data_IF_947093374956
#
_entry.id   IF_947093374956
#
_cell.length_a   1.000
_cell.length_b   1.000
_cell.length_c   1.000
_cell.angle_alpha   90.00
_cell.angle_beta   90.00
_cell.angle_gamma   90.00
#
_symmetry.space_group_name_H-M   'P 1'
#
loop_
_entity.id
_entity.type
_entity.pdbx_description
1 polymer ?
#
# COMPACT_ATOMS: atom_id res chain seq x y z
N UNK A 1 3.13 -3.91 12.99
CA UNK A 1 1.98 -5.00 12.94
C UNK A 1 0.98 -4.51 12.75
N UNK A 2 0.50 -4.89 11.35
CA UNK A 2 -1.49 -4.36 11.24
C UNK A 2 -2.07 -4.62 12.30
N UNK A 3 -1.74 -5.74 13.12
CA UNK A 3 -2.72 -6.25 13.51
C UNK A 3 -3.14 -5.45 15.21
N UNK A 4 -2.52 -4.33 15.23
CA UNK A 4 -2.87 -3.34 16.33
C UNK A 4 -3.52 -2.38 15.37
N UNK A 5 -3.80 -1.78 14.15
CA UNK A 5 -4.51 -1.69 13.65
C UNK A 5 -6.13 -2.17 12.91
N UNK A 6 -5.59 -3.84 12.84
CA UNK A 6 -7.14 -4.23 12.71
C UNK A 6 -7.60 -4.53 13.93
N UNK A 7 -7.35 -5.19 14.98
CA UNK A 7 -8.11 -4.74 16.09
C UNK A 7 -8.88 -3.57 16.88
N UNK A 8 -8.52 -2.22 16.31
CA UNK A 8 -8.61 -0.80 16.37
C UNK A 8 -9.92 -1.22 15.29
N UNK A 9 -10.20 -1.30 13.71
CA UNK A 9 -11.03 -0.81 13.05
C UNK A 9 -12.48 -0.96 13.46
N UNK A 10 -12.64 -2.06 14.07
CA UNK A 10 -13.83 -2.10 14.39
C UNK A 10 -14.40 -1.80 15.18
N UNK A 11 -13.77 -0.64 15.88
CA UNK A 11 -14.18 0.51 17.00
C UNK A 11 -13.68 1.86 16.33
N UNK A 12 -13.67 2.03 14.95
CA UNK A 12 -13.63 3.31 14.33
C UNK A 12 -15.10 3.49 13.82
N UNK A 13 -15.37 5.03 13.99
CA UNK A 13 -16.67 5.13 13.03
C UNK A 13 -16.35 5.89 12.08
N UNK A 14 -17.63 6.13 11.22
CA UNK A 14 -17.89 7.25 10.04
C UNK A 14 -16.95 8.62 10.47
N UNK A 15 -16.50 9.26 11.85
CA UNK A 15 -16.29 10.54 12.26
C UNK A 15 -14.75 10.31 12.30
N UNK A 16 -14.11 9.26 13.42
CA UNK A 16 -12.78 9.00 13.24
C UNK A 16 -12.09 8.40 11.38
N UNK A 17 -12.98 8.06 10.70
CA UNK A 17 -12.50 8.20 9.63
C UNK A 17 -12.02 9.21 8.87
N UNK A 18 -13.33 10.32 8.82
CA UNK A 18 -12.96 11.95 8.42
C UNK A 18 -12.04 12.34 9.10
N UNK A 19 -11.60 12.33 10.27
CA UNK A 19 -10.33 12.65 11.07
C UNK A 19 -9.06 12.09 10.80
N UNK A 20 -9.01 11.06 10.37
CA UNK A 20 -7.69 10.66 9.79
C UNK A 20 -7.68 11.07 8.32
N UNK A 21 -8.83 11.36 7.52
CA UNK A 21 -8.57 11.57 6.24
C UNK A 21 -8.63 13.44 6.09
N UNK A 22 -8.53 13.70 7.09
CA UNK A 22 -8.82 15.53 7.65
C UNK A 22 -7.20 15.61 7.74
N UNK A 23 -6.40 14.57 8.54
CA UNK A 23 -5.09 14.74 8.68
C UNK A 23 -4.19 14.48 7.75
N UNK A 24 -4.66 13.32 6.70
CA UNK A 24 -3.95 12.94 5.44
C UNK A 24 -3.88 13.83 4.89
N UNK A 25 -5.25 14.80 4.48
CA UNK A 25 -5.46 15.85 3.40
C UNK A 25 -4.56 16.97 4.06
N UNK A 26 -4.46 17.50 5.40
CA UNK A 26 -4.03 18.34 5.99
C UNK A 26 -2.06 18.28 5.96
N UNK A 27 -1.88 17.05 5.91
CA UNK A 27 -0.29 16.37 5.85
C UNK A 27 0.55 17.07 4.00
N UNK A 28 -0.51 17.27 3.40
CA UNK A 28 -0.06 18.02 2.28
C UNK A 28 0.67 19.53 2.05
N UNK A 29 0.32 20.25 3.13
CA UNK A 29 0.06 21.61 3.77
C UNK A 29 1.23 21.86 4.46
N UNK A 30 1.10 20.94 5.77
CA UNK A 30 1.62 20.97 7.05
C UNK A 30 2.56 19.56 7.84
N UNK A 31 3.39 19.79 7.88
CA UNK A 31 4.01 18.76 8.54
C UNK A 31 2.93 18.19 9.87
N UNK A 32 2.61 18.90 10.74
CA UNK A 32 1.90 18.48 11.99
C UNK A 32 0.64 19.35 11.76
N UNK A 33 -0.71 18.59 11.52
CA UNK A 33 -1.78 19.02 11.34
C UNK A 33 -2.25 19.69 12.01
N UNK A 34 -2.64 21.53 12.05
CA UNK A 34 -3.39 21.93 13.51
C UNK A 34 -4.88 21.61 13.59
N UNK A 35 -5.08 21.74 14.98
CA UNK A 35 -6.26 21.53 15.14
C UNK A 35 -7.47 22.19 14.44
N UNK A 36 -6.99 23.14 14.49
CA UNK A 36 -8.23 24.70 13.72
C UNK A 36 -7.95 24.07 12.59
N UNK A 37 -7.19 23.23 11.37
CA UNK A 37 -7.11 22.67 9.90
C UNK A 37 -8.22 21.15 10.02
N UNK A 38 -8.22 20.59 11.12
CA UNK A 38 -9.00 19.59 11.63
C UNK A 38 -10.26 20.13 11.96
N UNK A 39 -10.93 20.97 12.48
CA UNK A 39 -11.66 21.77 12.90
C UNK A 39 -12.47 21.95 11.37
N UNK A 40 -12.23 22.93 10.65
CA UNK A 40 -12.04 23.17 9.53
C UNK A 40 -13.19 22.03 8.57
N UNK A 41 -12.29 21.24 8.73
CA UNK A 41 -12.53 19.87 7.62
C UNK A 41 -13.48 18.92 8.30
N UNK A 42 -13.44 18.75 9.51
CA UNK A 42 -14.74 18.04 9.91
C UNK A 42 -15.86 18.63 10.51
N UNK A 43 -15.90 20.09 10.35
CA UNK A 43 -17.14 20.62 11.45
C UNK A 43 -17.44 20.14 12.58
N UNK A 44 -16.56 19.40 13.15
CA UNK A 44 -16.90 19.00 14.52
C UNK A 44 -16.73 20.24 15.69
N UNK A 45 -17.67 20.13 16.64
CA UNK A 45 -17.03 21.18 17.71
C UNK A 45 -15.67 20.50 18.43
N UNK A 46 -14.94 21.64 18.91
CA UNK A 46 -13.55 21.28 18.94
C UNK A 46 -13.36 20.23 20.50
N UNK A 47 -14.12 20.30 21.30
CA UNK A 47 -14.17 19.49 22.70
C UNK A 47 -14.52 17.96 22.05
N UNK A 48 -15.39 17.47 21.02
CA UNK A 48 -15.35 16.43 20.42
C UNK A 48 -14.44 16.02 19.52
N UNK A 49 -13.71 16.72 18.62
CA UNK A 49 -12.55 16.57 18.23
C UNK A 49 -11.22 16.47 18.77
N UNK A 50 -11.50 16.96 19.88
CA UNK A 50 -10.17 16.97 20.96
C UNK A 50 -10.20 15.09 21.84
N UNK A 51 -11.65 14.95 21.95
CA UNK A 51 -11.61 13.28 22.75
C UNK A 51 -11.42 12.40 21.54
N UNK A 52 -11.82 12.92 20.03
CA UNK A 52 -11.74 11.35 19.24
C UNK A 52 -10.42 11.43 19.04
N UNK A 53 -9.26 12.44 19.20
CA UNK A 53 -7.92 12.59 18.54
C UNK A 53 -7.33 11.64 19.20
N UNK A 54 -7.70 12.51 21.21
CA UNK A 54 -7.20 11.21 21.88
C UNK A 54 -7.13 9.96 22.18
N UNK A 55 -8.86 9.55 21.86
CA UNK A 55 -9.15 8.22 21.51
C UNK A 55 -7.66 7.22 20.32
N UNK A 56 -7.56 8.12 19.01
CA UNK A 56 -6.62 7.76 17.52
C UNK A 56 -5.22 8.07 18.23
N UNK A 57 -5.40 8.51 19.29
CA UNK A 57 -3.70 8.59 19.28
C UNK A 57 -3.58 7.58 20.56
N UNK A 58 -4.72 7.16 20.81
CA UNK A 58 -4.56 5.90 22.36
C UNK A 58 -4.17 5.01 21.46
N UNK A 59 -4.88 4.73 20.31
CA UNK A 59 -5.28 3.31 19.28
C UNK A 59 -3.45 3.17 18.50
N UNK A 60 -2.44 4.47 18.62
CA UNK A 60 -1.29 4.49 17.65
C UNK A 60 -1.71 4.81 16.09
N UNK A 61 -3.01 5.17 16.04
CA UNK A 61 -3.54 5.81 14.82
C UNK A 61 -3.24 6.71 14.33
N UNK A 62 -3.00 7.81 15.28
CA UNK A 62 -2.38 9.40 14.94
C UNK A 62 -1.02 9.75 15.92
N UNK A 63 -0.03 10.35 15.40
CA UNK A 63 0.77 11.01 16.18
C UNK A 63 0.33 12.19 16.54
N UNK A 64 0.48 12.83 18.11
CA UNK A 64 0.28 14.13 18.47
C UNK A 64 1.52 14.57 18.70
N UNK A 65 2.13 16.18 18.21
CA UNK A 65 3.20 16.48 18.96
C UNK A 65 2.44 17.49 19.65
N UNK A 66 3.42 18.43 20.50
CA UNK A 66 2.84 19.89 21.11
C UNK A 66 4.01 20.56 20.59
N UNK A 67 4.58 20.21 20.08
CA UNK A 67 6.32 21.59 19.10
C UNK A 67 6.54 21.28 17.94
N UNK A 68 6.98 21.94 17.35
CA UNK A 68 7.07 23.50 17.77
C UNK A 68 5.24 24.31 17.70
N UNK A 69 4.15 23.58 17.76
CA UNK A 69 2.76 24.02 17.58
C UNK A 69 1.95 22.33 18.29
N UNK A 70 0.84 22.49 18.61
CA UNK A 70 0.18 21.63 19.18
C UNK A 70 -0.43 21.10 17.20
N UNK A 71 -0.49 19.94 16.88
CA UNK A 71 -0.36 19.40 15.42
C UNK A 71 -0.66 17.43 15.68
N UNK A 72 -0.91 17.32 14.38
CA UNK A 72 -1.32 15.46 14.07
C UNK A 72 -0.88 15.05 12.99
N UNK A 73 -0.68 13.42 12.74
CA UNK A 73 -0.14 13.17 11.92
C UNK A 73 -0.37 12.12 11.73
N UNK A 74 -0.35 11.40 10.55
CA UNK A 74 -0.97 9.65 10.66
C UNK A 74 0.77 8.92 10.10
N UNK A 75 0.56 8.16 10.77
CA UNK A 75 1.82 7.02 10.20
C UNK A 75 1.54 5.62 9.19
N UNK A 76 2.21 4.66 9.05
CA UNK A 76 1.54 3.41 8.62
C UNK A 76 0.20 2.85 9.30
N UNK A 77 -0.05 2.60 10.62
CA UNK A 77 -0.98 2.20 11.32
C UNK A 77 -2.33 3.11 10.74
N UNK A 78 -2.40 4.30 11.04
CA UNK A 78 -3.14 4.90 10.21
C UNK A 78 -3.97 4.72 9.03
N UNK A 79 -2.46 4.69 8.05
CA UNK A 79 -2.65 4.91 6.41
C UNK A 79 -3.72 3.56 6.10
N UNK A 80 -3.16 2.67 6.95
CA UNK A 80 -3.31 1.28 6.74
C UNK A 80 -5.20 1.11 6.96
N UNK A 81 -5.37 1.72 8.21
CA UNK A 81 -6.61 1.48 8.46
C UNK A 81 -7.83 2.57 7.37
N UNK A 82 -7.25 3.72 6.57
CA UNK A 82 -8.12 4.33 5.77
C UNK A 82 -8.01 3.53 4.73
N UNK A 83 -6.69 2.64 4.28
CA UNK A 83 -6.85 2.05 2.53
C UNK A 83 -7.91 0.55 3.18
N UNK A 84 -8.10 0.49 4.02
CA UNK A 84 -8.81 -1.09 4.29
C UNK A 84 -10.06 -0.25 4.31
N UNK A 85 -10.84 0.63 5.15
CA UNK A 85 -11.62 1.58 5.14
C UNK A 85 -12.19 1.71 3.72
N UNK A 86 -11.02 2.17 2.77
CA UNK A 86 -11.90 2.05 1.31
C UNK A 86 -11.94 0.97 0.37
N UNK A 87 -11.62 -0.33 0.45
CA UNK A 87 -11.58 -1.75 -0.16
C UNK A 87 -13.15 -2.27 0.69
N UNK A 88 -13.32 -1.79 2.21
CA UNK A 88 -14.40 -2.77 3.02
C UNK A 88 -15.66 -1.43 1.86
N UNK A 89 -15.34 -0.20 1.63
CA UNK A 89 -16.67 0.62 1.20
C UNK A 89 -16.98 0.22 0.17
N UNK A 90 -15.59 0.03 -0.75
CA UNK A 90 -15.56 -0.62 -2.36
C UNK A 90 -16.22 -2.17 -2.73
N UNK A 91 -16.40 -2.40 -1.55
CA UNK A 91 -16.87 -3.97 -1.54
C UNK A 91 -15.66 -5.31 -1.84
N UNK A 92 -14.12 -4.40 -2.20
CA UNK A 92 -12.96 -5.51 -2.82
C UNK A 92 -13.07 -6.22 -1.40
N UNK A 93 -12.74 -6.19 -0.82
CA UNK A 93 -13.05 -7.16 0.52
C UNK A 93 -14.25 -7.15 1.69
N UNK A 94 -13.80 -8.01 2.18
CA UNK A 94 -14.90 -8.38 3.00
C UNK A 94 -14.91 -9.30 4.66
N UNK A 95 -13.51 -10.24 4.17
CA UNK A 95 -12.75 -10.24 5.69
C UNK A 95 -11.44 -10.30 4.98
N UNK A 96 -9.86 -10.08 6.11
CA UNK A 96 -8.78 -10.33 6.47
C UNK A 96 -8.38 -11.67 7.15
N UNK A 97 -7.30 -12.57 6.52
CA UNK A 97 -6.68 -13.15 7.64
C UNK A 97 -5.69 -12.99 8.21
N UNK A 98 -5.08 -14.15 7.77
CA UNK A 98 -3.37 -14.28 8.33
C UNK A 98 -2.81 -13.69 7.62
N UNK A 99 -1.55 -13.21 8.30
CA UNK A 99 -0.16 -12.58 8.00
C UNK A 99 0.45 -13.98 6.75
N UNK A 100 0.68 -13.45 5.62
CA UNK A 100 1.04 -14.65 4.61
C UNK A 100 2.74 -14.32 4.60
N UNK A 101 3.36 -12.98 4.34
CA UNK A 101 4.55 -13.08 4.44
C UNK A 101 4.89 -11.56 4.91
N UNK A 102 5.78 -11.29 5.35
CA UNK A 102 6.67 -10.15 5.85
C UNK A 102 8.47 -9.79 4.74
N UNK A 103 8.42 -8.88 3.66
CA UNK A 103 9.63 -8.45 3.14
C UNK A 103 10.10 -7.27 3.48
N UNK A 104 11.35 -6.81 3.31
CA UNK A 104 11.67 -5.80 3.94
C UNK A 104 10.63 -4.38 3.49
N UNK A 105 10.03 -4.69 2.37
CA UNK A 105 9.50 -3.47 1.85
C UNK A 105 7.63 -3.61 1.42
N UNK A 106 7.09 -4.70 1.75
CA UNK A 106 5.79 -4.96 2.18
C UNK A 106 5.36 -5.68 3.01
N UNK A 107 4.23 -5.76 3.27
CA UNK A 107 3.26 -7.14 4.35
C UNK A 107 2.21 -7.54 3.59
N UNK A 108 1.87 -8.54 3.18
CA UNK A 108 1.21 -9.45 2.57
C UNK A 108 0.06 -10.14 3.89
N UNK A 109 -1.32 -9.84 3.74
CA UNK A 109 -2.49 -10.67 4.16
C UNK A 109 -2.93 -11.03 3.16
N UNK A 110 -4.08 -12.37 3.69
CA UNK A 110 -4.65 -12.75 3.30
C UNK A 110 -6.37 -12.00 3.17
N UNK A 111 -6.98 -12.18 2.44
CA UNK A 111 -8.62 -11.43 2.54
C UNK A 111 -9.46 -12.27 1.55
N UNK A 112 -10.43 -11.52 1.38
CA UNK A 112 -11.82 -12.03 0.76
C UNK A 112 -12.49 -11.13 0.41
N UNK A 113 -12.53 -11.32 -1.19
CA UNK A 113 -13.53 -10.76 -2.02
C UNK A 113 -14.70 -11.08 -2.29
N UNK A 114 -15.89 -10.28 -1.84
CA UNK A 114 -16.81 -10.95 -1.80
C UNK A 114 -17.76 -11.17 -3.03
N UNK A 115 -18.51 -12.20 -3.18
CA UNK A 115 -19.08 -13.00 -4.56
C UNK A 115 -19.12 -11.59 -5.22
N UNK A 116 -19.83 -11.43 -6.63
CA UNK A 116 -20.52 -10.47 -7.50
C UNK A 116 -21.72 -10.31 -6.87
N UNK A 117 -22.42 -11.85 -7.33
CA UNK A 117 -23.45 -12.21 -7.18
C UNK A 117 -23.73 -13.18 -5.20
N UNK A 118 -25.03 -12.73 -4.82
CA UNK A 118 -25.49 -13.61 -3.65
C UNK A 118 -25.13 -14.79 -3.54
N UNK A 119 -25.24 -15.74 -4.69
CA UNK A 119 -24.92 -16.87 -4.86
C UNK A 119 -23.49 -17.34 -5.48
N UNK A 120 -22.55 -16.64 -5.65
CA UNK A 120 -21.44 -16.76 -5.48
C UNK A 120 -20.43 -17.50 -4.42
N UNK A 121 -19.22 -18.09 -5.10
CA UNK A 121 -18.15 -18.35 -3.99
C UNK A 121 -16.99 -17.33 -3.72
N UNK A 122 -16.64 -17.19 -2.31
CA UNK A 122 -15.79 -15.98 -2.06
C UNK A 122 -14.62 -16.46 -2.81
N UNK A 123 -13.96 -15.45 -3.37
CA UNK A 123 -12.34 -15.19 -3.66
C UNK A 123 -11.52 -14.60 -2.93
N UNK A 124 -10.47 -16.01 -2.38
CA UNK A 124 -9.60 -15.40 -1.80
C UNK A 124 -8.47 -15.06 -2.52
N UNK A 125 -7.83 -13.46 -2.13
CA UNK A 125 -7.31 -12.80 -2.67
C UNK A 125 -5.95 -12.31 -1.40
N UNK A 126 -5.36 -11.80 -1.60
CA UNK A 126 -4.35 -11.17 -0.83
C UNK A 126 -4.40 -9.43 -1.09
N UNK A 127 -3.52 -8.58 0.57
CA UNK A 127 -3.40 -7.45 0.45
C UNK A 127 -2.03 -6.98 0.67
N UNK A 128 -1.44 -6.48 -0.18
CA UNK A 128 -0.19 -6.44 -0.15
C UNK A 128 -0.10 -4.87 0.28
N UNK A 129 0.54 -4.25 1.22
CA UNK A 129 1.31 -3.28 1.84
C UNK A 129 2.20 -2.82 1.61
N UNK A 130 2.66 -1.50 0.97
CA UNK A 130 3.71 -1.29 0.69
C UNK A 130 4.44 -0.69 2.33
N UNK A 131 5.65 -0.69 2.54
CA UNK A 131 6.03 -0.64 3.24
C UNK A 131 7.55 0.01 3.25
N UNK A 132 8.22 0.29 1.91
CA UNK A 132 9.49 0.88 1.26
C UNK A 132 9.81 2.04 1.94
N UNK A 133 11.30 1.98 2.23
CA UNK A 133 11.12 3.45 2.93
C UNK A 133 11.69 2.96 4.22
N UNK A 134 11.29 2.29 5.21
CA UNK A 134 11.75 2.13 6.69
C UNK A 134 13.12 1.44 6.90
N UNK A 135 13.65 1.30 5.66
CA UNK A 135 15.00 0.22 6.45
C UNK A 135 16.10 0.71 5.13
N UNK A 136 15.69 0.68 4.00
CA UNK A 136 16.81 1.34 2.78
C UNK A 136 17.19 2.68 2.22
N UNK A 137 16.39 3.45 2.72
CA UNK A 137 16.33 4.99 2.96
C UNK A 137 17.78 5.50 4.44
N UNK A 138 18.23 4.76 5.13
CA UNK A 138 19.02 4.77 5.49
C UNK A 138 20.56 5.12 4.73
N UNK A 139 20.31 5.05 3.67
CA UNK A 139 21.62 5.41 2.85
C UNK A 139 21.54 6.92 1.68
N UNK A 140 19.36 7.59 2.00
CA UNK A 140 19.53 8.52 1.68
C UNK A 140 19.63 9.21 2.27
N UNK A 141 20.18 9.41 3.78
CA UNK A 141 20.73 10.03 4.75
C UNK A 141 21.95 10.97 4.36
N UNK A 142 22.51 10.13 3.63
CA UNK A 142 23.70 10.33 3.32
C UNK A 142 23.63 11.09 1.85
N UNK A 143 22.89 11.41 0.90
CA UNK A 143 22.74 11.95 -0.27
C UNK A 143 21.82 13.74 -0.34
N UNK A 144 21.34 13.35 0.93
CA UNK A 144 19.95 14.73 1.12
C UNK A 144 20.21 15.30 2.60
N UNK A 145 21.25 15.73 2.78
CA UNK A 145 21.50 16.95 4.14
C UNK A 145 20.13 18.02 3.80
N UNK A 146 19.73 18.06 2.66
CA UNK A 146 18.12 19.55 2.67
C UNK A 146 17.11 19.03 2.41
N UNK A 147 16.76 17.72 3.17
CA UNK A 147 15.51 17.54 3.07
C UNK A 147 15.23 17.01 4.71
N UNK A 148 15.19 18.29 5.44
CA UNK A 148 14.97 18.28 6.89
C UNK A 148 13.81 18.08 7.53
N UNK A 149 13.82 17.92 8.13
CA UNK A 149 12.37 16.89 9.57
C UNK A 149 11.45 16.62 8.98
N UNK A 150 10.71 16.38 7.60
CA UNK A 150 9.57 15.61 7.00
C UNK A 150 9.64 14.31 6.85
N UNK A 151 11.14 13.62 7.23
CA UNK A 151 10.95 12.02 7.29
C UNK A 151 9.67 11.33 7.01
N UNK A 152 9.04 11.31 7.95
CA UNK A 152 7.98 10.74 8.19
C UNK A 152 6.28 10.64 7.06
N UNK A 153 6.60 11.81 6.57
CA UNK A 153 5.31 11.91 5.37
C UNK A 153 6.21 11.55 4.03
N UNK A 154 6.94 11.44 3.39
CA UNK A 154 7.92 11.15 2.79
C UNK A 154 7.53 9.42 2.76
N UNK A 155 7.64 8.94 4.01
CA UNK A 155 7.64 7.30 3.77
C UNK A 155 6.32 7.19 3.42
N UNK A 156 5.40 7.65 3.67
CA UNK A 156 3.54 7.02 3.49
C UNK A 156 3.80 7.42 2.15
N UNK A 157 4.20 8.65 1.47
CA UNK A 157 3.55 9.26 0.18
C UNK A 157 4.65 8.07 -0.70
N UNK A 158 5.64 7.96 -0.33
CA UNK A 158 6.64 6.87 -1.34
C UNK A 158 6.26 5.55 -1.42
N UNK A 159 5.87 4.75 -0.51
CA UNK A 159 4.88 3.39 -0.09
C UNK A 159 3.72 3.95 -0.87
N UNK A 160 3.05 5.05 -1.04
CA UNK A 160 1.74 5.13 -1.72
C UNK A 160 1.97 4.95 -3.59
N UNK A 161 3.03 6.20 -4.10
CA UNK A 161 3.26 5.54 -5.11
C UNK A 161 3.87 4.69 -5.95
N UNK A 162 4.82 3.43 -4.83
CA UNK A 162 5.08 2.30 -5.17
C UNK A 162 3.98 1.68 -5.45
N UNK A 163 3.19 1.94 -4.77
CA UNK A 163 1.35 0.81 -4.72
C UNK A 163 0.73 1.20 -6.23
N UNK A 164 1.18 2.61 -6.32
CA UNK A 164 0.41 3.02 -7.48
C UNK A 164 0.60 2.54 -8.62
N UNK A 165 2.45 2.70 -9.05
CA UNK A 165 3.05 2.21 -10.08
C UNK A 165 3.15 0.51 -10.01
N UNK A 166 3.35 -0.18 -9.33
CA UNK A 166 2.42 -1.70 -9.31
C UNK A 166 1.25 -1.95 -9.60
N UNK A 167 0.44 -1.07 -9.26
CA UNK A 167 -0.99 -1.46 -10.18
C UNK A 167 -0.85 -1.43 -10.94
N UNK A 168 -0.71 -0.22 -11.46
CA UNK A 168 -0.95 0.29 -13.21
C UNK A 168 0.08 -0.61 -13.84
N UNK A 169 1.11 -1.31 -13.38
CA UNK A 169 1.83 -1.70 -14.89
C UNK A 169 0.72 -3.55 -14.61
N UNK A 170 0.94 -4.23 -13.50
CA UNK A 170 0.19 -5.29 -13.45
C UNK A 170 -1.42 -4.96 -14.02
N UNK A 171 -2.10 -3.79 -13.97
CA UNK A 171 -3.30 -3.47 -14.88
C UNK A 171 -2.95 -4.07 -16.43
N UNK A 172 -1.93 -3.29 -17.25
CA UNK A 172 -1.53 -3.33 -18.30
C UNK A 172 -1.09 -4.69 -18.53
N UNK A 173 -0.17 -5.19 -18.21
CA UNK A 173 0.38 -6.68 -18.18
C UNK A 173 -0.66 -7.82 -18.26
N UNK A 174 -1.51 -7.60 -16.94
CA UNK A 174 -2.28 -9.02 -16.51
C UNK A 174 -2.88 -9.70 -17.59
N UNK A 175 -3.17 -8.85 -18.82
CA UNK A 175 -3.87 -9.76 -19.96
C UNK A 175 -2.58 -10.47 -21.23
N UNK A 176 -1.37 -10.26 -20.93
CA UNK A 176 -0.93 -11.20 -21.47
C UNK A 176 0.08 -12.01 -20.92
N UNK A 177 1.00 -11.33 -20.11
CA UNK A 177 2.03 -11.69 -18.53
C UNK A 177 1.07 -12.41 -17.66
N UNK A 178 1.34 -13.91 -17.45
CA UNK A 178 1.27 -14.44 -16.19
C UNK A 178 2.01 -13.51 -14.81
N UNK A 179 0.90 -13.19 -14.38
CA UNK A 179 1.00 -12.59 -12.95
C UNK A 179 -0.59 -12.75 -12.44
N UNK A 180 -0.17 -12.35 -10.70
CA UNK A 180 -1.92 -12.25 -10.34
C UNK A 180 -2.85 -11.20 -10.33
N UNK A 181 -4.13 -11.43 -10.87
CA UNK A 181 -4.67 -10.48 -11.36
C UNK A 181 -5.26 -9.16 -10.44
N UNK A 182 -4.11 -7.96 -10.29
CA UNK A 182 -4.78 -6.66 -9.50
C UNK A 182 -7.15 -6.41 -9.52
N UNK A 183 -7.18 -6.56 -8.25
CA UNK A 183 -8.44 -6.08 -7.86
C UNK A 183 -9.12 -4.81 -7.97
N UNK A 184 -7.57 -4.12 -7.08
CA UNK A 184 -8.09 -2.56 -6.14
C UNK A 184 -7.12 -2.24 -5.70
N UNK A 185 -7.20 -0.80 -5.87
CA UNK A 185 -5.43 -0.33 -5.34
C UNK A 185 -6.13 1.06 -4.35
N UNK A 186 -5.49 1.61 -3.49
CA UNK A 186 -6.10 2.38 -2.40
C UNK A 186 -4.83 2.84 -1.36
N UNK A 187 -4.11 4.28 -1.70
CA UNK A 187 -3.28 4.27 -0.77
C UNK A 187 -2.20 3.60 -1.55
N UNK A 188 -1.23 2.88 0.11
CA UNK A 188 0.01 2.54 -0.29
C UNK A 188 -0.22 0.98 -0.41
N UNK A 189 -2.10 0.15 -0.55
CA UNK A 189 -2.24 -0.93 -0.88
C UNK A 189 -2.87 -1.47 -2.08
N UNK A 190 -2.53 -2.69 -1.92
CA UNK A 190 -2.92 -3.48 -3.57
C UNK A 190 -3.71 -4.32 -2.85
N UNK A 191 -5.07 -4.81 -3.49
CA UNK A 191 -5.94 -6.14 -3.32
C UNK A 191 -5.84 -6.73 -4.69
N UNK A 192 -4.80 -7.86 -4.50
CA UNK A 192 -5.04 -8.85 -5.82
C UNK A 192 -5.01 -10.43 -5.84
N UNK A 193 -5.17 -11.30 -6.78
CA UNK A 193 -5.16 -12.46 -6.73
C UNK A 193 -4.24 -13.34 -5.76
N UNK A 194 -4.56 -14.69 -5.42
CA UNK A 194 -3.41 -15.18 -4.62
C UNK A 194 -2.19 -16.08 -5.56
N UNK A 195 -1.22 -15.46 -5.62
CA UNK A 195 -0.10 -16.11 -6.25
C UNK A 195 0.05 -17.84 -6.18
N UNK A 196 -0.33 -18.54 -7.12
CA UNK A 196 -0.31 -20.49 -7.41
C UNK A 196 0.51 -20.83 -7.08
N UNK A 197 0.80 -21.95 -5.95
CA UNK A 197 1.41 -22.52 -6.01
C UNK A 197 2.66 -21.98 -4.87
N UNK A 198 4.06 -22.06 -5.00
CA UNK A 198 5.40 -21.77 -4.03
C UNK A 198 6.29 -21.01 -4.65
N UNK A 199 7.22 -20.17 -4.20
CA UNK A 199 8.23 -19.99 -4.31
C UNK A 199 9.50 -20.16 -4.99
N UNK A 200 9.79 -20.55 -6.59
CA UNK A 200 10.81 -20.84 -7.34
C UNK A 200 11.67 -21.42 -6.42
N UNK A 201 12.49 -20.48 -5.68
CA UNK A 201 13.51 -20.37 -4.41
C UNK A 201 13.45 -21.58 -3.48
N UNK A 202 12.16 -21.89 -3.06
CA UNK A 202 11.59 -23.34 -2.40
C UNK A 202 11.10 -24.47 -2.66
N UNK A 203 11.17 -24.20 -3.92
CA UNK A 203 10.33 -25.64 -4.67
C UNK A 203 11.45 -26.11 -5.53
N UNK A 204 11.48 -27.49 -5.75
CA UNK A 204 12.21 -28.39 -6.55
C UNK A 204 11.07 -28.75 -7.80
N UNK A 205 11.52 -28.60 -8.90
CA UNK A 205 11.31 -28.39 -10.39
C UNK A 205 11.22 -30.25 -10.44
N UNK A 206 9.76 -30.71 -11.31
CA UNK A 206 9.87 -31.97 -12.07
C UNK A 206 10.74 -31.67 -12.79
N UNK A 207 10.03 -30.46 -14.04
CA UNK A 207 11.07 -30.92 -15.29
C UNK A 207 11.47 -29.06 -15.20
N UNK A 208 12.78 -29.30 -14.98
CA UNK A 208 13.41 -27.85 -14.35
C UNK A 208 13.40 -26.88 -15.96
N UNK A 209 14.02 -27.82 -16.97
CA UNK A 209 13.98 -27.09 -18.44
C UNK A 209 12.78 -26.23 -18.88
N UNK A 210 11.79 -27.13 -18.76
CA UNK A 210 10.18 -26.01 -18.94
C UNK A 210 9.73 -25.21 -18.49
N UNK A 211 9.79 -25.16 -17.30
CA UNK A 211 9.87 -23.89 -15.79
C UNK A 211 10.81 -22.86 -16.71
N UNK A 212 12.13 -23.48 -16.94
CA UNK A 212 13.20 -22.08 -17.36
C UNK A 212 12.63 -21.46 -18.96
N UNK A 213 12.34 -22.35 -19.71
CA UNK A 213 11.50 -21.80 -21.00
C UNK A 213 10.19 -20.72 -21.03
N UNK A 214 9.46 -21.15 -19.81
CA UNK A 214 8.00 -20.89 -19.82
C UNK A 214 8.51 -19.26 -18.75
N UNK A 215 9.53 -19.34 -17.68
CA UNK A 215 10.14 -17.77 -17.28
C UNK A 215 10.68 -17.23 -18.66
N UNK A 216 11.91 -17.74 -19.56
CA UNK A 216 11.98 -16.32 -20.22
C UNK A 216 11.46 -16.11 -21.63
N UNK A 217 10.08 -16.95 -21.50
CA UNK A 217 8.95 -16.53 -22.28
C UNK A 217 8.35 -15.31 -21.91
N UNK A 218 7.92 -15.76 -20.67
CA UNK A 218 7.06 -14.82 -19.80
C UNK A 218 8.34 -13.05 -20.22
N UNK A 219 9.60 -13.47 -19.96
CA UNK A 219 10.48 -11.72 -20.04
C UNK A 219 9.77 -11.61 -20.84
N UNK A 220 9.85 -12.30 -22.45
CA UNK A 220 10.16 -11.90 -23.86
C UNK A 220 8.50 -11.24 -24.44
N UNK A 221 8.14 -11.36 -22.98
CA UNK A 221 6.43 -11.08 -23.33
C UNK A 221 6.92 -9.28 -22.97
N UNK A 222 6.78 -9.62 -21.67
CA UNK A 222 7.19 -8.11 -20.96
C UNK A 222 8.18 -7.48 -21.37
N UNK A 223 8.92 -7.14 -22.15
CA UNK A 223 9.96 -6.78 -22.98
C UNK A 223 9.59 -6.26 -24.33
N UNK A 224 8.41 -7.16 -24.85
CA UNK A 224 8.05 -6.87 -26.14
C UNK A 224 6.53 -5.84 -25.56
N UNK A 225 6.11 -5.48 -24.83
CA UNK A 225 5.34 -4.39 -24.31
C UNK A 225 6.08 -3.49 -23.38
N UNK A 226 7.41 -3.27 -23.50
CA UNK A 226 8.09 -2.16 -23.53
C UNK A 226 8.24 -2.59 -21.69
N UNK A 227 8.65 -3.44 -21.24
CA UNK A 227 8.50 -3.31 -19.90
C UNK A 227 9.38 -4.42 -19.30
N UNK A 228 10.64 -3.78 -18.54
CA UNK A 228 12.02 -5.19 -18.04
C UNK A 228 11.76 -5.02 -16.41
N UNK A 229 11.35 -6.13 -15.42
CA UNK A 229 11.16 -6.12 -14.37
C UNK A 229 12.35 -5.77 -13.61
N UNK A 230 13.25 -5.40 -13.86
CA UNK A 230 14.16 -4.55 -13.00
C UNK A 230 14.22 -5.06 -11.93
N UNK A 231 13.80 -6.53 -11.49
CA UNK A 231 14.40 -6.72 -9.47
C UNK A 231 13.68 -8.28 -10.04
N UNK A 232 14.29 -9.32 -11.17
CA UNK A 232 13.48 -10.51 -11.45
C UNK A 232 14.86 -11.81 -10.90
N UNK A 233 14.24 -12.51 -9.91
CA UNK A 233 15.17 -13.72 -9.53
C UNK A 233 14.04 -14.80 -8.84
N UNK A 234 14.81 -16.15 -8.46
CA UNK A 234 13.40 -16.88 -7.91
C UNK A 234 12.86 -16.68 -6.69
N UNK A 235 12.81 -15.42 -5.99
CA UNK A 235 12.01 -15.14 -4.95
C UNK A 235 10.84 -13.84 -5.55
N UNK A 236 11.02 -13.77 -6.87
CA UNK A 236 9.63 -13.13 -7.20
C UNK A 236 9.05 -13.45 -8.54
N UNK A 237 8.80 -15.06 -8.30
CA UNK A 237 8.81 -16.30 -9.53
C UNK A 237 7.71 -17.48 -8.51
N UNK A 238 6.45 -17.04 -8.82
CA UNK A 238 5.31 -18.63 -8.16
C UNK A 238 5.32 -19.45 -9.39
N UNK A 239 5.79 -20.50 -8.72
CA UNK A 239 5.80 -22.15 -9.63
C UNK A 239 4.74 -22.89 -9.24
N UNK A 240 3.55 -23.75 -9.92
CA UNK A 240 2.81 -24.63 -9.78
C UNK A 240 2.60 -25.28 -10.88
N UNK A 241 1.76 -26.28 -10.63
CA UNK A 241 1.32 -27.56 -11.91
C UNK A 241 0.88 -26.64 -13.24
N UNK A 242 -0.09 -25.67 -13.12
CA UNK A 242 -0.43 -24.52 -14.12
C UNK A 242 0.95 -23.67 -14.53
N UNK A 243 1.83 -23.60 -13.96
CA UNK A 243 2.92 -22.65 -14.96
C UNK A 243 3.08 -21.37 -13.92
N UNK A 244 4.08 -20.26 -14.10
CA UNK A 244 4.82 -19.79 -13.10
C UNK A 244 3.74 -18.36 -13.50
N UNK A 245 3.70 -17.86 -12.34
CA UNK A 245 3.38 -16.42 -12.15
C UNK A 245 4.77 -15.29 -11.44
N UNK A 246 4.96 -14.30 -12.63
CA UNK A 246 6.06 -13.32 -11.56
C UNK A 246 5.00 -12.27 -11.03
N UNK A 247 5.59 -11.89 -9.55
CA UNK A 247 5.32 -10.95 -8.79
C UNK A 247 6.18 -9.48 -8.92
N UNK A 248 5.92 -8.65 -7.96
CA UNK A 248 6.74 -7.53 -7.48
C UNK A 248 7.22 -6.87 -8.19
N UNK A 249 6.63 -6.07 -9.03
CA UNK A 249 6.59 -4.97 -9.60
C UNK A 249 6.81 -3.61 -9.54
N UNK A 250 7.48 -3.17 -8.16
CA UNK A 250 7.33 -1.60 -8.15
C UNK A 250 8.58 -1.17 -9.02
N UNK A 251 9.42 -1.60 -9.10
CA UNK A 251 11.12 -1.49 -9.79
C UNK A 251 11.38 -1.37 -11.19
N UNK A 252 10.19 -1.45 -11.78
CA UNK A 252 10.35 -2.08 -13.49
C UNK A 252 10.46 -0.81 -14.15
N UNK A 253 11.53 -0.82 -15.20
CA UNK A 253 11.46 0.28 -15.83
C UNK A 253 11.35 -0.42 -17.24
N UNK A 254 11.52 0.99 -18.51
CA UNK A 254 11.29 0.71 -19.74
C UNK A 254 12.28 0.73 -20.38
N UNK A 255 12.69 0.04 -21.52
CA UNK A 255 13.58 -0.16 -22.67
C UNK A 255 14.37 1.33 -22.66
N UNK A 256 14.15 2.26 -22.61
CA UNK A 256 14.18 3.58 -22.86
C UNK A 256 15.28 4.15 -22.27
N UNK A 257 15.30 3.56 -20.77
CA UNK A 257 16.02 3.75 -19.50
C UNK A 257 17.91 3.80 -20.12
N UNK A 258 18.47 4.66 -19.74
CA UNK A 258 20.06 4.40 -19.82
C UNK A 258 20.49 3.26 -19.54
N UNK A 259 20.53 2.21 -18.42
CA UNK A 259 20.85 0.83 -18.46
C UNK A 259 20.01 -0.42 -18.28
N UNK A 260 19.06 0.17 -19.69
CA UNK A 260 17.95 -0.68 -19.48
C UNK A 260 18.28 -2.52 -19.93
N UNK A 261 19.28 -2.19 -21.00
CA UNK A 261 20.22 -3.33 -21.19
C UNK A 261 21.02 -3.98 -20.56
N UNK A 262 21.70 -3.59 -19.41
CA UNK A 262 22.34 -4.37 -18.53
C UNK A 262 21.36 -4.99 -17.01
N UNK A 263 19.93 -4.26 -16.98
CA UNK A 263 19.33 -4.68 -16.22
C UNK A 263 18.58 -6.07 -16.57
N UNK A 264 18.45 -5.82 -18.24
CA UNK A 264 17.55 -7.06 -18.85
C UNK A 264 18.44 -7.77 -18.64
N UNK A 265 19.74 -8.11 -18.86
CA UNK A 265 21.03 -8.77 -19.10
C UNK A 265 21.34 -9.97 -17.02
N UNK A 266 21.19 -8.95 -16.52
CA UNK A 266 21.24 -9.33 -14.94
C UNK A 266 20.03 -9.50 -14.62
N UNK A 267 18.94 -9.55 -14.93
CA UNK A 267 17.10 -10.31 -14.77
C UNK A 267 17.89 -11.63 -15.29
N UNK A 268 17.93 -11.81 -16.51
CA UNK A 268 18.27 -12.79 -17.31
C UNK A 268 19.48 -13.90 -16.41
N UNK A 269 20.11 -13.24 -16.43
CA UNK A 269 21.53 -14.06 -15.65
C UNK A 269 21.35 -14.50 -14.26
N UNK A 270 20.41 -13.86 -13.42
CA UNK A 270 19.89 -14.28 -12.30
C UNK A 270 18.87 -15.04 -12.35
N UNK A 271 18.45 -15.46 -13.40
CA UNK A 271 17.33 -17.02 -13.85
C UNK A 271 18.01 -18.05 -13.86
N UNK A 272 19.16 -17.94 -15.28
CA UNK A 272 20.58 -18.61 -15.63
C UNK A 272 21.44 -18.94 -14.88
N UNK A 273 21.87 -18.46 -13.92
CA UNK A 273 22.36 -18.74 -12.29
C UNK A 273 21.96 -19.76 -11.72
N UNK A 274 20.48 -19.07 -11.17
CA UNK A 274 19.47 -20.48 -10.52
C UNK A 274 19.73 -21.77 -11.03
N UNK A 275 19.34 -21.76 -11.86
CA UNK A 275 18.55 -23.26 -12.97
C UNK A 275 20.03 -23.99 -13.13
N UNK A 276 21.39 -23.05 -13.48
CA UNK A 276 22.50 -23.62 -13.44
C UNK A 276 23.41 -24.37 -12.19
N UNK A 277 22.97 -23.80 -10.73
CA UNK A 277 23.51 -23.58 -9.60
C UNK A 277 22.95 -24.89 -8.84
N UNK A 278 21.38 -25.15 -9.60
CA UNK A 278 20.38 -25.59 -8.68
C UNK A 278 19.74 -27.17 -9.44
N UNK A 279 19.96 -27.31 -11.05
CA UNK A 279 19.68 -28.23 -11.92
C UNK A 279 20.40 -28.84 -12.72
N UNK A 280 22.04 -27.55 -13.06
CA UNK A 280 23.21 -28.17 -14.03
C UNK A 280 22.62 -27.71 -15.34
N UNK A 281 21.60 -26.72 -15.61
CA UNK A 281 21.24 -26.49 -16.79
C UNK A 281 21.63 -24.89 -17.26
N UNK A 282 22.26 -25.33 -18.17
CA UNK A 282 22.92 -23.82 -18.94
C UNK A 282 22.38 -23.66 -20.31
N UNK A 283 22.13 -22.39 -20.48
CA UNK A 283 22.18 -21.68 -21.03
C UNK A 283 22.96 -20.58 -21.74
N UNK A 284 23.35 -20.04 -22.93
CA UNK A 284 23.90 -19.08 -23.15
C UNK A 284 23.44 -17.68 -23.01
N UNK A 285 23.68 -16.87 -21.88
CA UNK A 285 23.30 -15.75 -22.16
C UNK A 285 22.95 -14.59 -23.51
N UNK A 286 24.07 -14.23 -23.72
CA UNK A 286 24.00 -13.12 -24.84
C UNK A 286 23.03 -14.17 -26.27
N UNK A 287 22.78 -15.14 -26.23
CA UNK A 287 21.88 -15.81 -27.24
C UNK A 287 20.51 -15.71 -27.06
N UNK A 288 19.78 -15.90 -25.40
CA UNK A 288 19.05 -15.98 -24.73
C UNK A 288 18.44 -14.64 -24.68
N UNK A 289 19.52 -13.26 -24.29
CA UNK A 289 19.02 -12.07 -24.73
C UNK A 289 18.55 -11.57 -26.16
N UNK A 290 19.63 -12.52 -27.18
CA UNK A 290 18.80 -11.84 -28.47
C UNK A 290 17.69 -12.44 -29.11
N UNK A 291 17.21 -13.62 -28.35
CA UNK A 291 15.90 -14.27 -28.34
C UNK A 291 14.87 -13.39 -28.10
N UNK A 292 15.23 -12.77 -26.64
CA UNK A 292 13.74 -11.58 -26.03
C UNK A 292 13.49 -10.52 -26.96
N UNK A 293 15.05 -10.21 -27.52
CA UNK A 293 14.80 -8.38 -28.08
C UNK A 293 14.31 -8.95 -29.77
N UNK A 294 14.37 -10.03 -30.26
CA UNK A 294 13.65 -10.40 -31.04
C UNK A 294 12.87 -10.31 -31.87
N UNK A 295 11.97 -10.14 -31.10
CA UNK A 295 10.42 -9.84 -31.06
C UNK A 295 10.15 -8.44 -30.67
N UNK A 296 10.24 -7.27 -30.32
CA UNK A 296 10.11 -6.28 -30.23
C UNK A 296 10.32 -5.48 -31.43
N UNK A 297 10.97 -5.69 -32.45
CA UNK A 297 11.67 -5.19 -34.19
C UNK A 297 9.60 -5.43 -34.60
N UNK A 298 9.10 -5.68 -34.28
CA UNK A 298 7.86 -6.50 -35.23
C UNK A 298 6.76 -5.56 -35.00
N UNK A 299 6.98 -4.58 -33.63
CA UNK A 299 5.96 -3.36 -33.15
C UNK A 299 5.99 -2.24 -33.42
N UNK A 300 7.38 -1.76 -33.98
CA UNK A 300 7.68 -0.51 -33.66
C UNK A 300 7.90 -0.04 -35.32
N UNK A 301 7.35 0.01 -36.25
CA UNK A 301 7.70 0.06 -37.61
C UNK A 301 7.13 2.04 -38.00
N UNK A 302 6.32 2.29 -36.83
CA UNK A 302 5.58 3.65 -36.58
C UNK A 302 6.65 4.73 -35.35
N UNK A 303 7.28 4.64 -35.59
CA UNK A 303 8.17 5.80 -35.65
C UNK A 303 9.64 5.87 -35.51
N UNK A 304 9.60 6.85 -36.39
CA UNK A 304 11.27 7.26 -37.18
C UNK A 304 12.35 7.46 -36.76
N UNK A 305 13.13 7.21 -37.03
CA UNK A 305 14.65 6.92 -37.64
C UNK A 305 15.59 8.49 -36.95
N UNK A 306 16.60 7.80 -36.50
CA UNK A 306 18.18 8.57 -35.93
C UNK A 306 18.18 8.10 -34.52
N UNK A 307 19.68 7.56 -33.90
CA UNK A 307 20.80 8.19 -33.99
C UNK A 307 21.14 6.49 -34.29
N UNK A 308 22.63 6.42 -34.93
CA UNK A 308 23.48 5.42 -34.54
C UNK A 308 24.45 6.03 -33.86
N UNK A 309 24.42 5.25 -32.74
CA UNK A 309 25.41 6.00 -31.23
C UNK A 309 26.27 4.09 -30.87
N UNK A 310 27.15 3.99 -30.95
CA UNK A 310 28.17 3.05 -30.53
C UNK A 310 28.49 3.52 -29.35
N UNK A 311 27.84 2.55 -28.23
CA UNK A 311 28.00 2.15 -26.79
C UNK A 311 29.19 1.39 -26.19
N UNK A 312 30.04 1.68 -25.83
CA UNK A 312 31.17 1.55 -25.10
C UNK A 312 30.78 0.40 -23.84
N UNK A 313 30.77 -0.68 -24.13
CA UNK A 313 30.49 -1.78 -22.91
C UNK A 313 31.61 -1.62 -21.86
N UNK A 314 30.89 -0.37 -20.68
CA UNK A 314 31.93 -0.71 -19.86
C UNK A 314 30.86 -1.68 -19.02
N UNK A 315 31.76 -2.21 -18.21
CA UNK A 315 30.87 -3.17 -17.24
C UNK A 315 30.82 -2.25 -15.76
N UNK A 316 29.98 -2.11 -16.13
CA UNK A 316 29.06 -1.92 -14.24
C UNK A 316 29.10 -2.51 -13.42
N UNK A 317 29.28 -2.40 -12.11
CA UNK A 317 29.26 -3.62 -11.26
C UNK A 317 27.96 -4.18 -10.29
N UNK A 318 27.59 -4.99 -10.50
CA UNK A 318 25.99 -5.08 -10.02
C UNK A 318 25.42 -4.02 -9.00
N UNK A 319 26.25 -3.89 -7.91
CA UNK A 319 26.15 -3.43 -6.46
C UNK A 319 25.52 -1.83 -7.17
N UNK A 320 26.63 -1.07 -7.93
CA UNK A 320 26.60 0.40 -8.89
C UNK A 320 24.82 0.16 -9.51
N UNK A 321 24.43 -0.87 -10.50
CA UNK A 321 23.49 -0.98 -11.28
C UNK A 321 22.08 -1.31 -10.13
N UNK A 322 22.06 -1.52 -9.08
CA UNK A 322 21.56 -1.69 -7.97
C UNK A 322 20.97 -0.57 -7.04
N UNK A 323 22.38 -0.07 -6.67
CA UNK A 323 22.01 1.82 -6.20
C UNK A 323 21.38 2.43 -7.02
N UNK A 324 22.27 2.47 -8.53
CA UNK A 324 21.53 3.46 -9.56
C UNK A 324 20.13 3.05 -9.86
N UNK A 325 19.59 2.16 -9.94
CA UNK A 325 18.26 1.68 -10.00
C UNK A 325 17.44 2.33 -8.36
N UNK A 326 17.82 1.90 -7.82
CA UNK A 326 16.81 2.16 -6.45
C UNK A 326 17.61 4.30 -5.92
N UNK A 327 18.06 4.81 -6.98
CA UNK A 327 18.19 5.82 -6.86
C UNK A 327 17.01 6.44 -7.68
N UNK A 328 17.54 5.92 -9.17
CA UNK A 328 16.15 6.22 -10.42
C UNK A 328 14.69 6.21 -9.95
N UNK A 329 14.78 5.25 -9.05
CA UNK A 329 13.30 4.94 -8.58
C UNK A 329 13.26 5.78 -7.46
N UNK A 330 13.42 6.01 -6.63
CA UNK A 330 13.50 6.94 -5.65
C UNK A 330 13.33 8.50 -6.68
N UNK A 331 14.04 8.56 -7.11
CA UNK A 331 14.06 9.82 -7.96
C UNK A 331 12.89 10.12 -8.79
N UNK A 332 11.96 9.11 -9.31
CA UNK A 332 10.61 9.01 -10.14
C UNK A 332 10.08 9.34 -9.26
N UNK A 333 9.60 8.43 -8.19
CA UNK A 333 8.86 8.52 -7.29
C UNK A 333 8.75 10.24 -6.34
N UNK A 334 9.79 10.87 -6.26
CA UNK A 334 10.06 12.38 -5.82
C UNK A 334 9.64 13.43 -6.79
N UNK A 335 10.02 12.92 -8.31
CA UNK A 335 9.83 13.92 -9.17
C UNK A 335 7.85 13.99 -9.34
N UNK A 336 7.34 12.55 -9.06
CA UNK A 336 6.07 12.87 -8.75
C UNK A 336 5.83 13.83 -8.13
N UNK A 337 6.58 14.65 -6.95
CA UNK A 337 5.57 15.52 -5.98
C UNK A 337 5.88 16.91 -6.43
N UNK A 338 5.99 16.95 -8.02
CA UNK A 338 6.02 18.52 -9.01
C UNK A 338 4.19 18.45 -9.24
N UNK A 339 3.34 18.23 -7.90
CA UNK A 339 2.21 19.32 -7.87
C UNK A 339 1.08 19.42 -8.95
N UNK A 340 0.81 18.13 -9.71
CA UNK A 340 -0.06 17.52 -10.15
C UNK A 340 -1.42 16.80 -9.17
N UNK A 341 -1.84 17.60 -8.74
CA UNK A 341 -2.94 17.49 -7.99
C UNK A 341 -4.16 16.20 -8.25
N UNK A 342 -3.87 15.23 -8.06
CA UNK A 342 -4.99 14.11 -8.14
C UNK A 342 -5.93 15.04 -6.97
N UNK A 343 -7.20 15.80 -7.83
CA UNK A 343 -8.02 15.37 -7.07
C UNK A 343 -8.60 14.63 -6.19
N UNK A 344 -8.24 14.27 -5.09
CA UNK A 344 -8.63 12.95 -4.30
C UNK A 344 -10.39 13.43 -4.22
N UNK A 345 -10.77 12.72 -4.65
CA UNK A 345 -12.74 11.96 -4.54
C UNK A 345 -12.91 12.64 -2.82
N UNK A 346 -12.81 14.10 -2.58
CA UNK A 346 -13.55 13.89 -1.77
C UNK A 346 -15.10 13.25 -1.77
N UNK A 347 -14.91 11.64 -0.77
CA UNK A 347 -16.58 11.15 -1.02
C UNK A 347 -17.07 11.68 -0.54
N UNK A 348 -18.22 12.30 -1.57
CA UNK A 348 -19.03 12.74 -1.15
C UNK A 348 -20.02 12.50 -0.43
N UNK A 349 -19.59 12.65 1.56
CA UNK A 349 -20.32 12.31 2.55
C UNK A 349 -21.81 12.52 2.56
N UNK A 350 -22.53 12.03 1.88
CA UNK A 350 -24.15 12.27 2.49
C UNK A 350 -24.45 12.73 3.86
N UNK A 351 -24.27 14.04 4.34
CA UNK A 351 -24.96 14.05 5.35
C UNK A 351 -26.15 13.32 5.54
N UNK A 352 -26.32 12.50 6.57
CA UNK A 352 -27.21 11.88 7.56
C UNK A 352 -27.56 12.79 8.31
N UNK A 353 -29.06 13.80 8.15
CA UNK A 353 -29.55 14.42 8.75
C UNK A 353 -29.67 13.84 10.11
N UNK A 354 -29.05 14.14 10.81
CA UNK A 354 -28.78 13.62 12.26
C UNK A 354 -29.41 14.46 13.20
N UNK A 355 -29.43 15.68 13.37
CA UNK A 355 -29.25 16.71 13.95
C UNK A 355 -31.40 16.74 14.23
N UNK A 356 -31.26 15.99 15.31
CA UNK A 356 -33.36 16.09 16.13
C UNK A 356 -33.02 15.19 17.13
N UNK A 357 -32.66 14.07 17.32
CA UNK A 357 -33.30 13.01 18.55
C UNK A 357 -32.16 13.01 20.09
N UNK A 358 -30.87 13.30 19.83
CA UNK A 358 -30.11 13.76 21.25
C UNK A 358 -30.46 15.03 22.18
N UNK A 359 -31.23 16.04 21.68
CA UNK A 359 -32.03 17.06 22.62
C UNK A 359 -33.09 16.22 23.60
N UNK A 360 -33.83 15.30 22.93
CA UNK A 360 -34.92 14.90 23.33
C UNK A 360 -34.74 13.65 24.71
N UNK A 361 -33.52 13.03 24.79
CA UNK A 361 -33.23 12.01 25.83
C UNK A 361 -32.77 12.58 27.18
N UNK A 362 -31.88 13.97 27.62
CA UNK A 362 -31.47 14.80 28.45
C UNK A 362 -32.87 15.56 28.62
N UNK A 363 -33.39 15.95 28.58
CA UNK A 363 -34.92 16.17 29.01
C UNK A 363 -36.08 15.42 29.76
N UNK A 364 -36.01 14.71 29.17
CA UNK A 364 -36.54 12.89 30.07
C UNK A 364 -35.92 12.72 31.09
N UNK A 365 -34.92 12.79 31.59
CA UNK A 365 -33.99 12.49 32.94
C UNK A 365 -34.50 13.74 33.84
N UNK A 366 -34.45 14.55 33.19
CA UNK A 366 -34.58 16.03 34.20
C UNK A 366 -35.84 16.24 34.77
N UNK A 367 -37.03 15.53 34.15
CA UNK A 367 -38.14 15.83 34.70
C UNK A 367 -38.91 14.40 35.49
N UNK A 368 -38.13 13.14 35.23
CA UNK A 368 -38.36 12.05 36.66
C UNK A 368 -37.85 11.72 37.22
N UNK A 369 -36.65 12.86 37.71
CA UNK A 369 -36.16 13.07 39.24
C UNK A 369 -37.09 13.83 39.86
N UNK A 370 -38.28 14.75 39.36
CA UNK A 370 -39.06 15.55 40.07
C UNK A 370 -40.55 14.57 40.26
N UNK A 371 -40.36 14.11 40.25
CA UNK A 371 -42.13 12.98 40.54
C UNK A 371 -42.05 11.59 41.15
N UNK A 372 -41.07 11.45 42.21
CA UNK A 372 -41.51 10.20 43.25
C UNK A 372 -40.80 11.15 44.68
N UNK A 373 -42.17 12.16 45.54
CA UNK A 373 -42.35 12.08 46.88
C UNK A 373 -43.19 12.67 47.39
N UNK A 374 -44.55 12.01 46.99
CA UNK A 374 -45.39 12.82 48.27
C UNK A 374 -45.98 11.46 49.21
N UNK A 375 -46.04 11.62 51.07
CA UNK A 375 -46.73 11.45 51.81
C UNK A 375 -46.42 9.60 52.23
N UNK A 376 -46.25 9.17 53.37
CA UNK A 376 -47.17 9.56 54.68
C UNK A 376 -46.10 8.70 55.49
N UNK A 377 -46.31 8.95 57.21
CA UNK A 377 -46.87 9.61 58.07
C UNK A 377 -46.72 10.35 59.78
N UNK A 378 -47.45 11.02 59.89
CA UNK A 378 -47.53 11.88 61.19
C UNK A 378 -47.97 11.01 62.08
N UNK A 379 -47.10 11.78 63.36
CA UNK A 379 -47.46 11.19 64.71
C UNK A 379 -47.33 10.02 65.63
N UNK A 380 -46.22 10.01 66.74
CA UNK A 380 -46.78 11.41 68.03
C UNK A 380 -45.61 11.29 68.62
N UNK A 381 -45.62 12.77 69.39
CA UNK A 381 -45.49 12.63 70.88
C UNK A 381 -45.12 11.83 71.46
N UNK A 382 -43.79 11.88 72.79
CA UNK A 382 -43.58 12.94 73.30
C UNK A 382 -42.23 12.93 74.51
N UNK A 383 -41.77 14.51 74.89
CA UNK A 383 -40.94 14.85 75.96
C UNK A 383 -40.23 13.39 76.82
N UNK A 384 -38.59 14.38 77.21
CA UNK A 384 -37.95 14.98 77.78
C UNK A 384 -36.95 15.20 77.79
N UNK A 385 -36.22 16.32 78.73
CA UNK A 385 -34.80 16.91 79.12
C UNK A 385 -33.68 16.17 79.21
N UNK A 386 -33.17 16.48 79.35
CA UNK A 386 -31.61 16.32 80.13
C UNK A 386 -30.31 15.48 78.91
N UNK A 387 -29.23 16.59 78.92
CA UNK A 387 -28.87 16.58 79.65
C UNK A 387 -27.44 17.67 78.71
#
# INVERSE_FOLDING_TARGET
MIDEALRVFKDLDSKDFRILTGIETGMKHYEWVPMEELNKYTRMPFEKLEYKLKKLVRNKLVIRTTQPYEGFQIYFEGYDVLALNAFVKRKSISAIGDEVGVGKESVIYEAILPPELAIGEPVPVVIKFHREGRTSFKQIKRVREHLGEREHFSWIYAARLAAQREYDIMTTLYSEVSIPKPFDHNRHAIVMELAKGSLLSKTKLIDPEWYLDEILKQVKITYSLGVIHADLSEYNIFVSEDGIQLIDWPQYVTPEHPHADEILERDVSNILTHFFRKYGIKRELDETIREIKSQAGKNTEDIKKGTESETSRGTVEEGELEEALEEDFEEDIFQEEDFEVESFEAEEFEAEKFEAEIIKSDETEAENRKIQNPKKAASKKETTDKE
#
